data_IF_120004191110
#
_entry.id   IF_120004191110
#
_cell.length_a   1.000
_cell.length_b   1.000
_cell.length_c   1.000
_cell.angle_alpha   90.00
_cell.angle_beta   90.00
_cell.angle_gamma   90.00
#
_symmetry.space_group_name_H-M   'P 1'
#
loop_
_entity.id
_entity.type
_entity.pdbx_description
1 polymer ?
#
# COMPACT_ATOMS: atom_id res chain seq x y z
N UNK A 1 26.94 8.96 -24.79
CA UNK A 1 24.97 9.29 -23.80
C UNK A 1 24.99 7.46 -23.66
N UNK A 2 25.08 6.82 -22.27
CA UNK A 2 24.96 5.48 -22.49
C UNK A 2 23.55 5.30 -21.42
N UNK A 3 22.91 4.80 -22.14
CA UNK A 3 21.43 4.12 -21.85
C UNK A 3 21.20 3.31 -20.83
N UNK A 4 21.93 3.42 -19.60
CA UNK A 4 21.28 2.73 -18.65
C UNK A 4 20.54 1.46 -19.24
N UNK A 5 20.52 0.23 -19.30
CA UNK A 5 19.67 -0.67 -19.23
C UNK A 5 19.47 -1.17 -18.24
N UNK A 6 18.75 -1.37 -17.14
CA UNK A 6 18.28 -1.39 -15.91
C UNK A 6 17.99 -3.25 -16.24
N UNK A 7 18.89 -4.08 -15.68
CA UNK A 7 19.00 -5.43 -15.71
C UNK A 7 17.68 -5.82 -15.01
N UNK A 8 16.72 -6.69 -15.01
CA UNK A 8 16.26 -8.07 -14.47
C UNK A 8 16.33 -7.98 -13.50
N UNK A 9 17.47 -8.01 -12.75
CA UNK A 9 17.83 -8.26 -11.58
C UNK A 9 17.85 -6.82 -10.73
N UNK A 10 17.99 -6.13 -11.33
CA UNK A 10 17.50 -4.61 -10.61
C UNK A 10 16.27 -4.31 -9.91
N UNK A 11 15.21 -5.10 -11.03
CA UNK A 11 13.87 -5.38 -10.61
C UNK A 11 13.78 -5.72 -9.99
N UNK A 12 14.26 -7.00 -9.57
CA UNK A 12 13.83 -7.92 -8.52
C UNK A 12 14.06 -7.49 -7.22
N UNK A 13 15.55 -6.46 -6.84
CA UNK A 13 15.94 -5.97 -5.70
C UNK A 13 15.01 -4.47 -5.34
N UNK A 14 14.24 -3.73 -6.44
CA UNK A 14 13.35 -3.18 -6.30
C UNK A 14 12.27 -3.62 -5.29
N UNK A 15 11.60 -4.64 -6.15
CA UNK A 15 10.25 -5.40 -5.13
C UNK A 15 11.01 -6.30 -4.11
N UNK A 16 12.65 -6.52 -3.47
CA UNK A 16 12.95 -7.60 -2.45
C UNK A 16 12.45 -6.64 -0.99
N UNK A 17 12.67 -5.25 -1.39
CA UNK A 17 12.59 -4.31 0.30
C UNK A 17 11.61 -4.23 0.84
N UNK A 18 11.56 -4.40 2.14
CA UNK A 18 10.36 -4.42 3.30
C UNK A 18 11.43 -3.71 4.32
N UNK A 19 9.72 -2.75 4.43
CA UNK A 19 10.10 -2.15 5.19
C UNK A 19 9.20 -1.83 6.38
N UNK A 20 10.04 -1.84 7.28
CA UNK A 20 9.14 -1.48 9.22
C UNK A 20 8.00 -0.55 8.70
N UNK A 21 6.80 -0.86 9.86
CA UNK A 21 5.55 0.20 9.23
C UNK A 21 5.87 2.04 9.71
N UNK A 22 7.12 1.91 10.57
CA UNK A 22 7.42 3.38 10.79
C UNK A 22 8.17 3.83 9.52
N UNK A 23 9.38 3.24 9.07
CA UNK A 23 9.89 3.39 7.76
C UNK A 23 8.87 3.41 6.19
N UNK A 24 7.76 2.70 6.35
CA UNK A 24 6.37 3.13 5.42
C UNK A 24 5.87 4.38 6.31
N UNK A 25 5.50 4.42 6.97
CA UNK A 25 5.23 5.80 7.53
C UNK A 25 5.85 6.96 7.00
N UNK A 26 7.09 6.62 6.70
CA UNK A 26 8.05 7.79 6.73
C UNK A 26 8.21 7.79 4.80
N UNK A 27 8.04 7.01 4.55
CA UNK A 27 8.18 6.79 3.11
C UNK A 27 6.71 7.73 2.28
N UNK A 28 5.62 7.42 3.11
CA UNK A 28 4.66 7.88 2.29
C UNK A 28 4.33 9.41 2.88
N UNK A 29 5.04 10.02 3.84
CA UNK A 29 4.95 11.13 4.38
C UNK A 29 3.90 11.44 5.24
N UNK A 30 3.26 10.21 6.31
CA UNK A 30 2.03 10.10 6.94
C UNK A 30 2.64 9.60 8.62
N UNK A 31 1.56 9.98 9.48
CA UNK A 31 1.98 9.42 11.18
C UNK A 31 1.78 8.03 10.97
N UNK A 32 2.45 7.03 11.99
CA UNK A 32 2.62 5.92 12.18
C UNK A 32 0.06 5.67 12.48
N UNK A 33 -0.09 6.48 13.03
CA UNK A 33 -1.89 6.40 13.35
C UNK A 33 -2.49 6.34 11.78
N UNK A 34 -2.12 7.23 10.83
CA UNK A 34 -2.64 7.32 9.77
C UNK A 34 -2.44 6.24 8.92
N UNK A 35 -0.69 5.70 8.78
CA UNK A 35 -0.91 4.55 8.10
C UNK A 35 -1.42 3.10 8.90
N UNK A 36 -1.90 2.73 9.83
CA UNK A 36 -2.61 2.04 10.42
C UNK A 36 -3.86 1.98 10.06
N UNK A 37 -4.53 3.41 10.39
CA UNK A 37 -5.78 3.53 9.59
C UNK A 37 -6.37 2.99 8.09
N UNK A 38 -5.12 3.58 7.81
CA UNK A 38 -5.06 3.21 6.05
C UNK A 38 -4.75 1.56 5.88
N UNK A 39 -4.14 0.97 6.75
CA UNK A 39 -4.16 -0.73 6.34
C UNK A 39 -5.45 -0.79 6.95
N UNK A 40 -5.58 -0.91 7.92
CA UNK A 40 -7.38 -1.64 8.10
C UNK A 40 -8.23 -1.10 7.17
N UNK A 41 -8.33 0.60 6.92
CA UNK A 41 -9.29 0.47 5.88
C UNK A 41 -8.69 -0.41 3.93
N UNK A 42 -7.96 -0.34 3.73
CA UNK A 42 -7.58 -0.73 2.77
C UNK A 42 -7.87 -1.65 2.57
N UNK A 43 -7.10 -2.68 3.36
CA UNK A 43 -7.39 -4.01 3.17
C UNK A 43 -8.47 -4.67 3.25
N UNK A 44 -9.79 -4.24 3.38
CA UNK A 44 -11.14 -4.55 2.98
C UNK A 44 -11.68 -4.25 1.38
N UNK A 45 -11.09 -3.00 0.73
CA UNK A 45 -10.99 -2.73 -0.43
C UNK A 45 -9.96 -3.50 -1.34
N UNK A 46 -8.96 -3.96 -0.95
CA UNK A 46 -7.40 -4.17 -1.64
C UNK A 46 -7.11 -5.64 -0.96
N UNK A 47 -7.43 -7.06 -2.17
CA UNK A 47 -6.87 -7.96 -1.37
C UNK A 47 -5.79 -8.27 -0.72
N UNK A 48 -4.85 -7.07 -1.72
CA UNK A 48 -3.35 -7.05 -1.61
C UNK A 48 -3.13 -7.03 -0.28
N UNK A 49 -2.96 -5.81 0.55
CA UNK A 49 -3.13 -5.82 1.76
C UNK A 49 -3.82 -6.23 2.90
N UNK A 50 -4.65 -7.30 2.88
CA UNK A 50 -5.03 -8.20 3.36
C UNK A 50 -4.34 -9.52 4.76
N UNK A 51 -2.92 -9.16 3.60
CA UNK A 51 -1.69 -9.88 4.75
C UNK A 51 -1.51 -9.35 5.63
N UNK A 52 -1.59 -7.87 6.05
CA UNK A 52 -1.54 -7.21 7.15
C UNK A 52 -2.22 -6.96 8.27
N UNK A 53 -3.81 -7.55 8.20
CA UNK A 53 -5.06 -7.62 8.68
C UNK A 53 -4.95 -9.20 9.32
N UNK A 54 -5.02 -9.55 11.06
CA UNK A 54 -5.57 -11.11 11.10
C UNK A 54 -7.27 -11.26 11.53
N UNK A 55 -7.12 -12.74 11.60
CA UNK A 55 -8.64 -12.85 11.51
C UNK A 55 -9.76 -11.94 12.56
N UNK A 56 -9.20 -11.54 13.66
CA UNK A 56 -9.72 -10.49 14.36
C UNK A 56 -9.55 -9.07 13.71
N UNK A 57 -9.45 -8.94 12.93
CA UNK A 57 -9.37 -7.27 12.44
C UNK A 57 -8.20 -6.43 12.54
N UNK A 58 -7.38 -7.27 13.57
CA UNK A 58 -6.13 -6.56 14.14
C UNK A 58 -4.95 -6.35 13.35
N UNK A 59 -4.29 -5.73 13.28
CA UNK A 59 -2.79 -5.04 12.38
C UNK A 59 -1.28 -6.28 12.89
N UNK A 60 -0.89 -7.24 12.38
CA UNK A 60 -0.45 -8.50 12.56
C UNK A 60 1.15 -7.16 12.21
N UNK A 61 2.06 -8.34 12.76
CA UNK A 61 3.40 -7.95 12.72
C UNK A 61 4.40 -7.66 11.12
N UNK A 62 3.62 -8.57 9.92
CA UNK A 62 3.89 -8.57 8.98
C UNK A 62 4.85 -7.55 8.26
N UNK A 63 5.82 -7.66 7.64
CA UNK A 63 6.94 -6.70 6.95
C UNK A 63 6.13 -6.03 5.82
N UNK A 64 6.15 -4.59 5.78
CA UNK A 64 5.54 -4.52 4.20
C UNK A 64 6.44 -4.06 3.24
N UNK A 65 6.23 -5.05 2.23
CA UNK A 65 7.13 -5.16 0.68
C UNK A 65 6.57 -3.76 -0.26
N UNK A 66 7.35 -3.37 -0.89
CA UNK A 66 7.97 -1.93 -1.70
C UNK A 66 6.30 -1.82 -2.38
N UNK A 67 5.98 -3.48 -3.07
CA UNK A 67 4.90 -3.11 -3.95
C UNK A 67 3.39 -3.15 -2.84
N UNK A 68 3.44 -2.86 -1.97
CA UNK A 68 2.58 -2.65 -1.02
C UNK A 68 2.20 -1.32 -0.40
N UNK A 69 3.53 -0.73 -0.64
CA UNK A 69 4.03 1.22 -0.31
C UNK A 69 3.05 1.89 -1.20
N UNK A 70 3.21 1.17 -2.99
CA UNK A 70 2.60 1.83 -3.61
C UNK A 70 1.19 2.15 -3.48
N UNK A 71 0.86 0.70 -2.84
CA UNK A 71 -1.51 0.62 -2.95
C UNK A 71 -1.43 1.41 -1.74
N UNK A 72 -0.82 1.91 -1.09
CA UNK A 72 -0.81 2.62 0.16
C UNK A 72 -0.52 3.84 -0.24
N UNK A 73 -0.01 4.42 -1.04
CA UNK A 73 0.53 5.73 -1.89
C UNK A 73 -0.21 6.16 -2.63
N UNK A 74 -1.15 5.31 -3.60
CA UNK A 74 -2.53 5.82 -4.22
C UNK A 74 -3.41 5.87 -2.95
N UNK A 75 -3.44 5.22 -2.21
CA UNK A 75 -4.75 5.52 -1.38
C UNK A 75 -4.85 6.88 -0.65
N UNK A 76 -3.52 7.29 0.36
CA UNK A 76 -3.16 8.35 0.46
C UNK A 76 -3.36 9.57 -0.52
N UNK A 77 -3.13 9.34 -1.71
CA UNK A 77 -2.92 10.49 -2.87
C UNK A 77 -4.70 10.58 -2.94
N UNK A 78 -5.39 9.71 -3.27
CA UNK A 78 -6.77 9.21 -3.32
C UNK A 78 -7.64 10.33 -2.17
N UNK A 79 -7.25 10.16 -0.91
CA UNK A 79 -7.98 10.87 0.43
C UNK A 79 -7.19 12.25 0.26
N UNK A 80 -6.05 12.69 -0.74
CA UNK A 80 -5.81 14.41 -0.52
C UNK A 80 -6.90 14.95 -1.29
N UNK A 81 -7.34 13.92 -2.33
CA UNK A 81 -8.16 14.87 -3.93
C UNK A 81 -9.76 14.84 -3.32
N UNK A 82 -9.95 13.51 -2.87
CA UNK A 82 -11.46 13.32 -2.85
C UNK A 82 -12.11 12.79 -1.49
N UNK A 83 -13.31 13.38 -1.27
CA UNK A 83 -13.53 12.77 -0.20
C UNK A 83 -13.83 11.14 -0.06
N UNK A 84 -14.17 10.54 1.59
CA UNK A 84 -13.83 9.21 1.86
C UNK A 84 -14.91 8.22 1.20
N UNK A 85 -16.07 8.65 0.64
CA UNK A 85 -16.85 7.52 0.51
C UNK A 85 -16.72 7.82 -1.68
N UNK A 86 -15.91 8.96 -1.87
CA UNK A 86 -15.75 9.12 -3.08
C UNK A 86 -14.27 7.83 -3.98
N UNK A 87 -13.03 7.85 -2.65
CA UNK A 87 -11.78 6.85 -2.22
C UNK A 87 -12.82 5.44 -2.33
N UNK A 88 -13.72 5.05 -1.63
CA UNK A 88 -14.03 3.56 -1.52
C UNK A 88 -14.60 3.74 -2.53
N UNK A 89 -15.30 4.15 -3.48
CA UNK A 89 -15.71 3.90 -4.60
C UNK A 89 -15.03 3.92 -5.89
N UNK A 90 -13.86 4.86 -5.90
CA UNK A 90 -12.55 3.99 -6.68
C UNK A 90 -11.84 3.22 -6.17
N UNK A 91 -11.62 2.55 -5.31
CA UNK A 91 -10.96 1.36 -4.86
C UNK A 91 -11.69 0.57 -5.04
N UNK A 92 -12.78 0.53 -4.77
CA UNK A 92 -14.07 -0.72 -4.75
C UNK A 92 -13.80 -1.18 -6.46
N UNK A 93 -14.07 -0.05 -7.30
CA UNK A 93 -13.96 -0.41 -8.93
C UNK A 93 -12.86 -0.79 -9.41
N UNK A 94 -11.64 0.01 -8.95
CA UNK A 94 -10.49 -0.98 -9.42
C UNK A 94 -9.84 -2.52 -9.01
N UNK A 95 -9.78 -2.60 -7.81
CA UNK A 95 -9.51 -4.12 -6.78
C UNK A 95 -10.58 -5.08 -6.70
N UNK A 96 -11.87 -4.75 -6.77
CA UNK A 96 -13.43 -5.69 -6.26
C UNK A 96 -14.31 -5.73 -7.59
N UNK A 97 -14.19 -5.10 -8.44
CA UNK A 97 -14.95 -5.30 -9.95
C UNK A 97 -14.86 -6.13 -10.44
N UNK A 98 -14.11 -7.81 -10.42
CA UNK A 98 -13.55 -9.05 -10.82
C UNK A 98 -13.66 -9.69 -10.33
N UNK A 99 -15.08 -9.55 -9.23
CA UNK A 99 -15.38 -11.04 -8.87
C UNK A 99 -16.78 -11.35 -9.43
#
# INVERSE_FOLDING_TARGET
MTTASLTTEEYADLYSKEFSRQEAADELGISMRTLQRYLSYASQLIPALRVFVDENGSLNRVKIEAHHIEYLREVVDLHKSFSPQRVTKILTRKYLSEI
#
